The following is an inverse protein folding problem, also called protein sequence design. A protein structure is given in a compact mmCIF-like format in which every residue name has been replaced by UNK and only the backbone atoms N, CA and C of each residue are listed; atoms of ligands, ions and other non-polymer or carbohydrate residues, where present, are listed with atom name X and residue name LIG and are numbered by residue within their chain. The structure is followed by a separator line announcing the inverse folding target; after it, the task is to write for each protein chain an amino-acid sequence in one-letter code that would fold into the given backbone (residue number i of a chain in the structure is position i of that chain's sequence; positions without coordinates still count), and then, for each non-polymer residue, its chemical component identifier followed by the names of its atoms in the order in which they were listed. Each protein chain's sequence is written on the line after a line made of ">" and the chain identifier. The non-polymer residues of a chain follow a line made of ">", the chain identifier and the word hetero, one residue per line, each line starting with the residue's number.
data_IF_755046081287
#
_entry.id   IF_755046081287
#
_cell.length_a   1.000
_cell.length_b   1.000
_cell.length_c   1.000
_cell.angle_alpha   90.00
_cell.angle_beta   90.00
_cell.angle_gamma   90.00
#
_symmetry.space_group_name_H-M   'P 1'
#
loop_
_entity.id
_entity.type
_entity.pdbx_description
1 polymer ?
#
# COMPACT_ATOMS: atom_id res chain seq x y z
N UNK A 1 9.19 -11.96 19.12
CA UNK A 1 7.62 -11.94 19.39
C UNK A 1 6.48 -13.55 18.69
N UNK A 2 6.03 -13.84 19.75
CA UNK A 2 5.29 -15.36 19.59
C UNK A 2 4.20 -14.83 18.85
N UNK A 3 3.46 -15.22 17.85
CA UNK A 3 2.45 -15.36 16.72
C UNK A 3 0.80 -15.61 17.85
N UNK A 4 -0.11 -14.62 17.89
CA UNK A 4 -0.89 -15.01 19.06
C UNK A 4 -1.71 -16.42 18.85
N UNK A 5 -3.03 -16.89 19.24
CA UNK A 5 -3.37 -18.03 18.59
C UNK A 5 -4.23 -17.60 17.76
N UNK A 6 -5.11 -15.80 17.47
CA UNK A 6 -5.79 -15.55 16.40
C UNK A 6 -4.98 -15.69 15.26
N UNK A 7 -3.95 -15.09 15.48
CA UNK A 7 -2.77 -15.27 14.26
C UNK A 7 -2.61 -16.66 13.35
N UNK A 8 -2.32 -17.59 14.18
CA UNK A 8 -2.23 -19.00 13.87
C UNK A 8 -3.33 -19.67 13.31
N UNK A 9 -4.40 -19.32 13.79
CA UNK A 9 -5.86 -19.92 12.99
C UNK A 9 -6.23 -19.51 12.04
N UNK A 10 -6.11 -18.30 12.13
CA UNK A 10 -6.04 -17.10 10.23
C UNK A 10 -4.57 -17.43 9.80
N UNK A 11 -3.84 -18.19 10.13
CA UNK A 11 -2.68 -18.35 9.19
C UNK A 11 -3.02 -20.04 8.36
N UNK A 12 -3.91 -20.53 9.57
CA UNK A 12 -4.22 -22.17 9.09
C UNK A 12 -5.52 -22.35 7.93
N UNK A 13 -6.08 -20.87 7.96
CA UNK A 13 -7.49 -20.85 7.15
C UNK A 13 -6.98 -20.20 5.79
N UNK A 14 -6.34 -19.50 6.16
CA UNK A 14 -5.49 -18.39 5.09
C UNK A 14 -4.60 -20.22 4.02
N UNK A 15 -3.77 -21.08 4.67
CA UNK A 15 -3.35 -21.83 4.05
C UNK A 15 -4.05 -22.99 3.08
N UNK A 16 -5.04 -23.19 3.79
CA UNK A 16 -6.35 -23.80 3.10
C UNK A 16 -7.07 -23.23 2.13
N UNK A 17 -7.26 -22.21 1.80
CA UNK A 17 -7.48 -21.48 0.60
C UNK A 17 -6.26 -21.04 0.10
N UNK A 18 -5.18 -20.87 0.08
CA UNK A 18 -4.05 -20.41 -0.36
C UNK A 18 -2.97 -21.54 -0.69
N UNK A 19 -4.00 -22.79 -1.12
CA UNK A 19 -3.41 -23.74 -1.82
C UNK A 19 -3.33 -23.46 -3.19
N UNK A 20 -1.80 -23.82 -3.92
CA UNK A 20 -2.28 -23.20 -5.49
C UNK A 20 -3.02 -23.73 -6.16
N UNK A 21 -3.04 -23.59 -7.53
CA UNK A 21 -4.06 -24.14 -8.08
C UNK A 21 -4.16 -25.43 -8.91
N UNK A 22 -5.00 -26.42 -7.96
CA UNK A 22 -5.52 -27.61 -8.51
C UNK A 22 -6.33 -28.12 -9.31
N UNK A 23 -6.92 -27.12 -9.71
CA UNK A 23 -7.65 -27.49 -11.28
C UNK A 23 -6.79 -27.41 -12.38
N UNK A 24 -7.14 -28.04 -13.61
CA UNK A 24 -6.54 -27.66 -15.21
C UNK A 24 -6.94 -26.82 -15.56
N UNK A 25 -8.05 -25.75 -15.35
CA UNK A 25 -8.18 -24.45 -15.17
C UNK A 25 -7.73 -23.72 -14.85
N UNK A 26 -7.28 -23.60 -13.23
CA UNK A 26 -6.45 -22.93 -12.24
C UNK A 26 -5.06 -22.92 -13.07
N UNK A 27 -4.55 -24.02 -12.80
CA UNK A 27 -3.20 -24.24 -13.82
C UNK A 27 -3.08 -23.34 -15.19
N UNK A 28 -3.42 -23.70 -15.76
CA UNK A 28 -3.97 -23.00 -17.23
C UNK A 28 -4.00 -21.42 -16.87
N UNK A 29 -4.68 -20.52 -15.94
CA UNK A 29 -4.99 -19.49 -15.64
C UNK A 29 -3.45 -19.01 -15.08
N UNK A 30 -2.49 -20.22 -14.09
CA UNK A 30 -1.74 -20.01 -13.61
C UNK A 30 -0.17 -19.96 -14.89
N UNK A 31 -0.42 -20.40 -15.68
CA UNK A 31 0.68 -20.69 -16.82
C UNK A 31 0.25 -19.23 -17.94
N UNK A 32 -1.11 -18.91 -17.65
CA UNK A 32 -1.11 -17.97 -18.78
C UNK A 32 -0.23 -16.14 -18.03
N UNK A 33 -0.43 -16.20 -16.77
CA UNK A 33 0.32 -15.07 -15.78
C UNK A 33 1.92 -15.38 -15.73
N UNK A 34 2.63 -16.50 -16.26
CA UNK A 34 3.94 -17.01 -16.58
C UNK A 34 4.36 -16.14 -17.64
N UNK A 35 3.46 -16.41 -18.80
CA UNK A 35 3.60 -15.84 -19.96
C UNK A 35 3.56 -13.99 -20.01
N UNK A 36 2.71 -13.81 -19.48
CA UNK A 36 2.16 -12.43 -19.22
C UNK A 36 3.37 -11.49 -19.18
N UNK A 37 4.27 -12.07 -18.28
CA UNK A 37 5.54 -10.84 -18.21
C UNK A 37 7.00 -11.80 -18.18
N UNK A 38 6.81 -13.08 -18.25
CA UNK A 38 7.84 -14.19 -18.87
C UNK A 38 8.98 -14.43 -17.34
N UNK A 39 8.70 -13.49 -16.24
CA UNK A 39 9.32 -14.02 -14.85
C UNK A 39 8.90 -15.11 -14.12
N UNK A 40 8.13 -16.69 -14.83
CA UNK A 40 8.13 -17.52 -13.92
C UNK A 40 8.35 -18.80 -15.08
N UNK A 41 8.49 -20.08 -14.40
CA UNK A 41 8.63 -21.59 -15.37
C UNK A 41 10.02 -21.92 -16.01
N UNK A 42 10.58 -23.43 -15.85
CA UNK A 42 11.95 -23.93 -16.42
C UNK A 42 12.29 -23.85 -17.66
N UNK A 43 11.28 -23.24 -18.59
CA UNK A 43 11.30 -23.33 -20.18
C UNK A 43 9.88 -22.92 -20.36
N UNK A 44 8.95 -22.05 -20.29
CA UNK A 44 7.89 -21.91 -21.07
C UNK A 44 7.83 -20.50 -21.49
N UNK A 45 8.31 -20.04 -23.09
CA UNK A 45 8.16 -18.95 -23.78
C UNK A 45 8.25 -17.41 -23.07
N UNK A 46 9.39 -17.25 -22.97
CA UNK A 46 10.18 -16.16 -22.75
C UNK A 46 9.32 -14.91 -24.14
N UNK A 47 8.74 -13.66 -23.90
CA UNK A 47 8.96 -12.70 -24.43
C UNK A 47 10.06 -12.91 -25.99
N UNK A 48 9.69 -12.63 -27.41
CA UNK A 48 10.97 -12.51 -28.44
C UNK A 48 12.13 -11.58 -28.20
N UNK A 49 12.29 -10.65 -27.25
CA UNK A 49 13.21 -9.88 -27.05
C UNK A 49 14.13 -10.39 -26.04
N UNK A 50 12.98 -10.95 -24.37
CA UNK A 50 13.90 -11.63 -23.63
C UNK A 50 14.66 -12.86 -24.19
N UNK A 51 14.18 -13.86 -25.26
CA UNK A 51 14.46 -14.87 -25.66
C UNK A 51 16.00 -14.31 -26.56
N UNK A 52 15.83 -13.90 -27.44
CA UNK A 52 16.97 -12.83 -27.77
C UNK A 52 18.40 -12.94 -26.80
N UNK A 53 17.68 -11.97 -26.17
CA UNK A 53 18.64 -11.81 -24.88
C UNK A 53 19.22 -12.86 -24.47
N UNK A 54 18.35 -14.18 -24.18
CA UNK A 54 19.09 -15.20 -23.50
C UNK A 54 19.74 -15.65 -24.14
N UNK A 55 19.55 -15.87 -25.68
CA UNK A 55 20.55 -16.86 -26.15
C UNK A 55 21.77 -16.14 -26.79
N UNK A 56 22.21 -14.93 -26.75
CA UNK A 56 23.21 -14.31 -26.50
C UNK A 56 23.85 -14.41 -25.14
N UNK A 57 23.13 -14.21 -24.14
CA UNK A 57 23.97 -14.60 -22.47
C UNK A 57 24.14 -15.77 -22.91
N UNK A 58 23.21 -16.75 -22.86
CA UNK A 58 24.19 -18.47 -22.73
C UNK A 58 25.40 -18.98 -24.13
N UNK A 59 25.27 -18.07 -24.93
CA UNK A 59 26.75 -18.15 -26.03
C UNK A 59 27.48 -17.38 -25.27
N UNK A 60 27.69 -16.33 -24.98
CA UNK A 60 28.93 -15.22 -23.93
C UNK A 60 29.07 -16.71 -23.20
N UNK A 61 27.95 -17.30 -21.95
CA UNK A 61 28.58 -18.35 -20.92
C UNK A 61 29.55 -19.29 -21.35
N UNK A 62 28.61 -19.83 -22.57
CA UNK A 62 29.26 -21.22 -23.15
C UNK A 62 30.81 -20.99 -23.62
N UNK A 63 31.16 -19.75 -24.01
CA UNK A 63 32.10 -19.33 -24.38
C UNK A 63 33.62 -19.43 -23.27
N UNK A 64 32.72 -18.51 -22.26
CA UNK A 64 33.39 -18.42 -21.06
C UNK A 64 33.71 -20.00 -20.11
N UNK A 65 32.69 -20.61 -19.68
CA UNK A 65 32.66 -21.62 -18.96
C UNK A 65 33.08 -22.74 -19.48
N UNK A 66 33.10 -23.29 -20.75
CA UNK A 66 33.34 -24.11 -21.54
C UNK A 66 32.61 -25.48 -21.51
N UNK A 67 31.58 -25.50 -21.09
CA UNK A 67 31.05 -26.87 -20.55
C UNK A 67 30.84 -28.01 -21.07
N UNK A 68 31.66 -29.41 -20.23
CA UNK A 68 32.41 -30.40 -21.04
C UNK A 68 31.36 -31.38 -20.64
N UNK A 69 29.98 -31.39 -20.22
CA UNK A 69 29.00 -32.54 -20.15
C UNK A 69 27.84 -32.06 -20.03
N UNK A 70 26.89 -33.02 -19.93
CA UNK A 70 25.83 -32.30 -20.61
C UNK A 70 24.81 -31.69 -19.14
N UNK A 71 25.37 -31.97 -17.57
CA UNK A 71 24.71 -31.33 -16.53
C UNK A 71 25.43 -30.18 -16.53
N UNK A 72 26.77 -29.54 -16.95
CA UNK A 72 27.12 -28.20 -17.24
C UNK A 72 26.76 -27.45 -17.85
N UNK A 73 25.99 -28.11 -19.29
CA UNK A 73 25.61 -27.29 -20.01
C UNK A 73 24.24 -27.42 -19.95
N UNK A 74 23.00 -27.74 -18.99
CA UNK A 74 22.25 -28.10 -18.59
C UNK A 74 22.14 -26.83 -17.18
N UNK A 75 23.54 -26.35 -16.54
CA UNK A 75 23.72 -25.07 -15.94
C UNK A 75 23.72 -24.17 -16.40
N UNK A 76 24.74 -24.10 -17.57
CA UNK A 76 24.54 -22.98 -17.81
C UNK A 76 23.53 -22.32 -18.71
N UNK A 77 22.73 -23.11 -19.37
CA UNK A 77 21.56 -22.79 -20.10
C UNK A 77 20.49 -22.20 -19.15
N UNK A 78 20.05 -22.69 -17.63
CA UNK A 78 19.73 -21.76 -16.46
C UNK A 78 20.09 -20.57 -15.87
N UNK A 79 21.30 -20.60 -16.27
CA UNK A 79 22.20 -19.82 -15.35
C UNK A 79 21.89 -18.34 -16.37
N UNK A 80 21.88 -18.48 -17.91
CA UNK A 80 21.65 -17.58 -18.33
C UNK A 80 19.62 -16.82 -18.63
N UNK A 81 19.53 -18.06 -18.39
CA UNK A 81 17.64 -17.76 -18.27
C UNK A 81 17.50 -17.23 -17.29
N UNK A 82 18.18 -17.20 -16.01
CA UNK A 82 17.70 -16.47 -14.75
C UNK A 82 18.39 -15.27 -14.72
N UNK A 83 19.41 -14.91 -15.48
CA UNK A 83 20.01 -13.60 -15.67
C UNK A 83 19.22 -12.80 -16.02
N UNK A 84 18.69 -13.07 -17.18
CA UNK A 84 18.17 -12.06 -18.40
C UNK A 84 16.69 -12.08 -17.74
N UNK A 85 16.28 -13.10 -16.57
CA UNK A 85 14.76 -12.74 -15.90
C UNK A 85 15.31 -12.03 -14.23
N UNK A 86 15.95 -11.92 -14.21
CA UNK A 86 16.43 -11.29 -12.95
C UNK A 86 16.74 -9.43 -13.83
N UNK A 87 17.37 -9.37 -14.71
CA UNK A 87 17.20 -7.83 -15.37
C UNK A 87 15.91 -7.11 -15.43
N UNK A 88 15.37 -8.58 -16.44
CA UNK A 88 13.99 -7.87 -16.55
C UNK A 88 13.30 -7.35 -15.17
N UNK A 89 13.24 -8.20 -13.89
CA UNK A 89 12.67 -7.60 -12.97
C UNK A 89 13.34 -6.26 -12.54
N UNK A 90 14.56 -6.28 -12.50
CA UNK A 90 15.44 -5.45 -12.47
C UNK A 90 14.48 -3.53 -13.34
N UNK A 91 14.41 -4.29 -14.51
CA UNK A 91 14.32 -2.40 -15.72
C UNK A 91 12.76 -2.65 -15.14
N UNK A 92 12.03 -3.47 -14.69
CA UNK A 92 10.35 -3.01 -14.88
C UNK A 92 10.62 -2.54 -13.36
N UNK A 93 11.39 -2.80 -11.77
CA UNK A 93 11.00 -1.74 -10.79
C UNK A 93 11.84 -0.71 -10.80
N UNK A 94 12.64 -0.61 -11.87
CA UNK A 94 13.48 1.00 -11.88
C UNK A 94 12.12 1.70 -12.87
N UNK A 95 11.62 1.15 -13.73
CA UNK A 95 10.54 1.99 -14.67
C UNK A 95 9.63 2.25 -13.54
N UNK A 96 9.03 1.14 -12.94
CA UNK A 96 8.33 1.89 -11.95
C UNK A 96 8.51 3.00 -10.93
N UNK A 97 9.47 2.46 -10.14
CA UNK A 97 9.66 3.68 -9.32
C UNK A 97 10.20 4.86 -10.12
N UNK A 98 10.33 5.26 -11.05
CA UNK A 98 10.56 6.26 -11.86
C UNK A 98 9.85 6.96 -12.24
N UNK A 99 8.63 5.53 -12.81
CA UNK A 99 7.27 6.25 -12.61
C UNK A 99 6.52 7.17 -11.51
N UNK A 100 6.74 6.44 -9.96
CA UNK A 100 6.05 6.89 -8.90
C UNK A 100 6.94 8.28 -8.58
N UNK A 101 8.18 8.35 -9.02
CA UNK A 101 9.08 9.41 -9.10
C UNK A 101 8.68 10.98 -9.38
N UNK A 102 8.25 10.68 -11.09
CA UNK A 102 7.81 11.49 -11.91
C UNK A 102 6.72 11.99 -11.02
N UNK A 103 5.20 11.12 -10.79
CA UNK A 103 3.81 10.96 -10.41
C UNK A 103 4.02 12.30 -9.36
N UNK A 104 4.78 12.19 -7.70
CA UNK A 104 4.78 12.40 -7.29
C UNK A 104 5.41 13.73 -7.10
N UNK A 105 6.62 14.03 -8.08
CA UNK A 105 6.74 15.70 -8.01
C UNK A 105 5.85 16.12 -9.15
N UNK A 106 4.72 15.71 -9.44
CA UNK A 106 3.56 16.31 -10.29
C UNK A 106 1.98 16.61 -8.85
N UNK A 107 1.64 15.75 -8.51
CA UNK A 107 0.71 15.63 -7.80
C UNK A 107 0.82 14.75 -6.49
N UNK A 108 1.58 15.10 -5.69
CA UNK A 108 2.14 14.44 -4.81
C UNK A 108 0.47 15.13 -3.52
N UNK A 109 0.54 16.33 -3.43
CA UNK A 109 -0.80 16.55 -2.53
C UNK A 109 -2.30 16.40 -3.40
N UNK A 110 -2.24 15.80 -4.61
CA UNK A 110 -3.80 15.60 -4.80
C UNK A 110 -3.69 14.30 -4.47
N UNK A 111 -2.95 13.20 -4.86
CA UNK A 111 -2.78 11.96 -4.64
C UNK A 111 -3.15 11.57 -2.85
N UNK A 112 -2.65 12.30 -2.08
CA UNK A 112 -2.15 12.24 -0.91
C UNK A 112 -3.85 12.83 -0.12
N UNK A 113 -4.56 13.61 -0.85
CA UNK A 113 -6.12 13.92 -0.94
C UNK A 113 -6.89 12.76 -1.19
N UNK A 114 -6.38 12.43 -2.34
CA UNK A 114 -7.67 11.32 -3.42
C UNK A 114 -7.52 9.69 -2.07
N UNK A 115 -6.66 9.46 -1.27
CA UNK A 115 -6.63 8.49 -0.47
C UNK A 115 -6.74 8.56 0.61
N UNK A 116 -7.05 9.83 1.55
CA UNK A 116 -7.63 10.51 2.21
C UNK A 116 -9.37 10.19 1.96
N UNK A 117 -9.63 10.21 1.16
CA UNK A 117 -10.62 10.64 0.46
C UNK A 117 -11.34 8.94 0.23
N UNK A 118 -10.76 8.23 -0.11
CA UNK A 118 -11.15 6.96 0.11
C UNK A 118 -11.36 6.01 1.19
N UNK A 119 -10.14 6.31 2.29
CA UNK A 119 -10.14 6.29 3.44
C UNK A 119 -11.54 6.95 4.48
N UNK A 120 -11.57 7.77 4.11
CA UNK A 120 -12.93 8.85 5.01
C UNK A 120 -14.13 8.44 4.25
N UNK A 121 -14.44 8.00 3.94
CA UNK A 121 -15.64 7.13 3.19
C UNK A 121 -16.17 6.02 4.28
N UNK A 122 -15.04 4.98 5.17
CA UNK A 122 -15.08 4.29 5.97
C UNK A 122 -15.79 4.77 7.33
N UNK A 123 -15.22 6.04 7.58
CA UNK A 123 -15.70 6.86 8.56
C UNK A 123 -17.29 6.28 9.59
N UNK A 124 -17.91 6.10 8.89
CA UNK A 124 -18.96 6.29 9.29
C UNK A 124 -19.25 4.66 10.03
N UNK A 125 -18.59 3.75 9.25
CA UNK A 125 -18.68 2.02 9.49
C UNK A 125 -17.40 1.96 10.35
N UNK A 126 -15.85 2.59 10.68
CA UNK A 126 -15.29 2.30 11.85
C UNK A 126 -14.43 3.19 12.09
N UNK A 127 -14.82 4.10 12.69
CA UNK A 127 -14.89 5.63 13.28
C UNK A 127 -13.45 5.52 14.27
N UNK A 128 -12.93 5.01 15.03
CA UNK A 128 -12.07 4.79 16.22
C UNK A 128 -10.66 4.43 15.43
N UNK A 129 -11.20 3.21 14.23
CA UNK A 129 -10.32 3.14 13.37
C UNK A 129 -9.21 3.78 12.33
N UNK A 130 -10.53 4.86 11.89
CA UNK A 130 -10.59 5.75 10.13
C UNK A 130 -9.68 7.02 11.08
N UNK A 131 -10.33 7.47 12.18
CA UNK A 131 -9.50 8.40 12.81
C UNK A 131 -8.38 8.39 12.92
N UNK A 132 -7.90 7.03 13.44
CA UNK A 132 -6.51 6.73 13.76
C UNK A 132 -5.34 6.95 13.21
N UNK A 133 -6.27 6.50 11.74
CA UNK A 133 -5.61 6.36 10.53
C UNK A 133 -5.56 7.67 9.95
N UNK A 134 -6.36 8.47 9.85
CA UNK A 134 -6.44 9.77 9.07
C UNK A 134 -4.87 10.71 9.88
N UNK A 135 -5.08 10.90 11.59
CA UNK A 135 -4.16 11.41 12.44
C UNK A 135 -2.54 10.52 11.99
N UNK A 136 -2.57 9.72 11.18
CA UNK A 136 -0.92 9.73 11.02
C UNK A 136 -0.52 10.13 9.35
N UNK A 137 -1.36 11.31 9.09
CA UNK A 137 -0.75 11.57 7.69
C UNK A 137 -1.05 12.86 7.42
N UNK A 138 -0.52 13.89 7.28
CA UNK A 138 -0.27 15.31 7.50
C UNK A 138 -2.07 15.52 6.20
N UNK A 139 -2.45 15.16 5.14
CA UNK A 139 -3.72 14.87 4.61
C UNK A 139 -4.54 14.90 5.25
N UNK A 140 -4.65 13.59 6.10
CA UNK A 140 -5.53 13.16 6.63
C UNK A 140 -5.98 14.13 8.26
N UNK A 141 -5.14 14.84 8.82
CA UNK A 141 -5.33 15.60 10.10
C UNK A 141 -5.63 17.13 9.24
N UNK A 142 -5.34 17.29 8.14
CA UNK A 142 -6.16 18.42 7.45
C UNK A 142 -7.46 18.21 6.98
N UNK A 143 -7.90 17.06 6.65
CA UNK A 143 -9.47 16.75 6.43
C UNK A 143 -9.96 16.63 7.30
N UNK A 144 -9.61 15.89 8.80
CA UNK A 144 -10.15 15.75 9.91
C UNK A 144 -10.85 17.80 10.25
N UNK A 145 -9.13 18.33 10.25
CA UNK A 145 -9.19 19.61 10.50
C UNK A 145 -10.57 20.30 10.17
N UNK A 146 -10.66 20.74 8.47
CA UNK A 146 -11.65 21.30 7.96
C UNK A 146 -13.04 20.53 8.45
N UNK A 147 -13.64 19.30 9.02
CA UNK A 147 -14.59 19.01 8.93
C UNK A 147 -14.72 19.61 10.56
N UNK A 148 -13.90 19.62 11.32
CA UNK A 148 -14.49 20.13 13.07
C UNK A 148 -14.48 21.69 12.44
N UNK A 149 -13.77 22.36 11.82
CA UNK A 149 -14.00 23.64 11.49
C UNK A 149 -15.31 23.98 10.61
N UNK A 150 -16.27 22.92 9.88
CA UNK A 150 -17.12 23.15 9.20
C UNK A 150 -18.02 23.02 10.89
N UNK A 151 -18.06 21.96 11.65
CA UNK A 151 -18.96 22.06 12.73
C UNK A 151 -19.03 23.37 13.38
N UNK A 152 -17.55 23.99 13.57
CA UNK A 152 -17.09 25.11 14.54
C UNK A 152 -18.33 26.30 14.14
N UNK A 153 -18.70 26.42 12.30
CA UNK A 153 -19.10 27.25 11.72
C UNK A 153 -20.72 27.15 11.89
N UNK A 154 -20.54 25.57 11.78
CA UNK A 154 -22.31 25.54 12.29
C UNK A 154 -23.09 25.89 13.18
N UNK A 155 -22.14 25.61 14.91
CA UNK A 155 -22.76 25.83 15.98
C UNK A 155 -22.60 27.20 16.25
N UNK A 156 -21.88 28.04 15.77
CA UNK A 156 -21.66 29.56 15.48
C UNK A 156 -22.90 30.23 15.12
N UNK A 157 -23.46 29.64 14.05
CA UNK A 157 -24.36 30.33 13.06
C UNK A 157 -25.93 29.86 13.70
N UNK A 158 -25.98 28.63 14.22
CA UNK A 158 -27.17 27.63 14.75
C UNK A 158 -27.82 28.04 16.25
N UNK A 159 -26.21 27.99 16.65
CA UNK A 159 -26.53 27.72 18.25
C UNK A 159 -26.35 26.12 18.70
N UNK A 160 -26.12 25.50 18.08
CA UNK A 160 -26.36 24.10 18.42
C UNK A 160 -25.66 23.31 16.78
N UNK A 161 -25.82 22.01 17.36
CA UNK A 161 -26.19 20.99 15.78
C UNK A 161 -26.99 20.11 16.14
N UNK A 162 -27.51 20.11 14.42
CA UNK A 162 -28.76 18.98 14.51
C UNK A 162 -28.11 17.59 14.76
N UNK A 163 -28.93 16.51 14.16
CA UNK A 163 -28.84 14.89 14.57
C UNK A 163 -27.87 14.93 13.68
N UNK A 164 -27.55 15.30 12.29
CA UNK A 164 -26.44 14.69 11.09
C UNK A 164 -25.36 15.19 11.56
N UNK A 165 -25.29 16.35 12.54
CA UNK A 165 -23.89 17.26 12.60
C UNK A 165 -23.08 16.80 13.84
N UNK A 166 -24.17 16.20 14.99
CA UNK A 166 -23.64 15.22 16.08
C UNK A 166 -23.13 14.17 15.66
N UNK A 167 -24.13 13.47 14.75
CA UNK A 167 -23.86 11.99 14.35
C UNK A 167 -22.12 12.32 13.27
N UNK A 168 -21.73 13.03 13.08
CA UNK A 168 -20.49 13.78 12.48
C UNK A 168 -19.81 14.09 13.19
N UNK A 169 -19.62 14.75 14.68
CA UNK A 169 -18.96 15.03 15.70
C UNK A 169 -18.24 13.58 16.40
N UNK A 170 -19.49 12.83 17.03
CA UNK A 170 -19.08 10.98 17.17
C UNK A 170 -18.04 10.43 15.95
N UNK A 171 -18.62 10.28 15.19
CA UNK A 171 -17.27 10.14 14.19
C UNK A 171 -15.93 10.64 14.35
N UNK A 172 -15.91 11.71 13.85
CA UNK A 172 -14.76 12.20 14.21
C UNK A 172 -14.00 12.07 15.17
N UNK A 173 -14.60 12.00 16.60
CA UNK A 173 -13.60 11.67 17.62
C UNK A 173 -13.63 10.13 17.67
N UNK A 174 -13.87 9.33 17.03
CA UNK A 174 -13.77 8.32 16.84
C UNK A 174 -14.55 7.28 17.66
N UNK A 175 -16.26 7.86 18.28
CA UNK A 175 -16.73 6.77 19.46
C UNK A 175 -17.39 5.74 18.08
N UNK A 176 -16.96 4.67 18.38
CA UNK A 176 -17.79 3.56 17.89
C UNK A 176 -19.10 3.52 18.35
N UNK A 177 -20.10 3.16 17.45
CA UNK A 177 -21.52 3.04 17.12
C UNK A 177 -22.51 2.56 18.24
N UNK A 178 -21.97 1.48 18.69
CA UNK A 178 -22.40 1.13 20.33
C UNK A 178 -21.82 1.79 21.46
N UNK A 179 -21.15 3.21 21.62
CA UNK A 179 -20.90 3.12 22.52
C UNK A 179 -21.08 5.22 22.41
N UNK A 180 -22.08 5.65 21.00
CA UNK A 180 -22.89 7.01 21.06
C UNK A 180 -23.33 7.05 22.35
N UNK A 181 -24.33 6.63 22.96
CA UNK A 181 -25.20 6.49 23.97
C UNK A 181 -24.41 6.94 25.02
N UNK A 182 -23.10 6.39 25.13
CA UNK A 182 -22.37 6.58 26.07
C UNK A 182 -21.18 8.10 26.46
N UNK A 183 -21.45 8.39 25.18
CA UNK A 183 -20.51 9.34 25.02
C UNK A 183 -21.20 10.95 25.59
N UNK A 184 -20.94 11.21 26.95
CA UNK A 184 -21.70 12.39 27.49
C UNK A 184 -20.58 13.74 26.82
N UNK A 185 -19.82 13.98 26.04
CA UNK A 185 -19.51 15.25 25.27
C UNK A 185 -20.44 15.51 24.39
N UNK A 186 -21.23 14.72 23.45
CA UNK A 186 -22.15 15.37 22.67
C UNK A 186 -23.00 14.43 22.70
N UNK A 187 -24.08 15.19 23.36
CA UNK A 187 -25.45 14.73 23.20
C UNK A 187 -26.81 16.07 23.17
N UNK A 188 -27.85 15.52 22.83
CA UNK A 188 -29.07 16.61 22.31
C UNK A 188 -29.05 17.81 23.06
N UNK A 189 -28.60 17.55 24.45
CA UNK A 189 -28.62 18.53 25.44
C UNK A 189 -27.47 19.51 25.85
N UNK A 190 -26.33 18.84 24.96
CA UNK A 190 -24.66 19.45 25.51
C UNK A 190 -24.97 21.07 24.97
N UNK A 191 -24.36 21.86 25.62
CA UNK A 191 -24.65 23.50 25.61
C UNK A 191 -23.62 24.00 24.55
N UNK A 192 -23.84 24.80 23.79
CA UNK A 192 -22.97 25.73 23.09
C UNK A 192 -21.59 25.77 23.15
N UNK A 193 -21.23 26.11 24.59
CA UNK A 193 -20.05 26.59 24.69
C UNK A 193 -19.26 25.32 25.34
N UNK A 194 -19.85 24.31 25.58
CA UNK A 194 -18.93 22.97 25.91
C UNK A 194 -18.93 22.79 24.25
N UNK A 195 -19.83 22.27 23.70
CA UNK A 195 -19.33 21.98 22.26
C UNK A 195 -18.26 22.98 21.32
N UNK A 196 -18.15 24.19 21.64
CA UNK A 196 -17.47 24.90 21.36
C UNK A 196 -16.19 24.97 21.39
N UNK A 197 -15.80 24.69 23.28
CA UNK A 197 -14.64 24.43 23.66
C UNK A 197 -13.83 23.13 23.28
N UNK A 198 -15.17 22.22 23.04
CA UNK A 198 -15.09 20.44 22.60
C UNK A 198 -14.02 20.76 21.21
N UNK A 199 -14.76 21.59 20.36
CA UNK A 199 -14.35 21.92 18.35
C UNK A 199 -12.85 22.71 18.29
N UNK A 200 -12.84 23.71 19.52
CA UNK A 200 -11.37 24.30 19.76
C UNK A 200 -10.35 23.29 20.26
N UNK A 201 -10.73 22.59 21.23
CA UNK A 201 -9.75 21.79 21.87
C UNK A 201 -9.37 20.51 20.28
N UNK A 202 -10.23 19.85 19.22
CA UNK A 202 -9.82 19.12 18.50
C UNK A 202 -9.09 19.67 17.48
N UNK A 203 -9.86 21.12 17.14
CA UNK A 203 -8.87 22.13 16.19
C UNK A 203 -7.08 21.82 16.84
N UNK A 204 -7.21 22.87 17.87
CA UNK A 204 -5.67 22.47 18.71
C UNK A 204 -5.05 21.59 18.31
N UNK A 205 -5.77 20.52 18.88
CA UNK A 205 -4.80 19.00 18.61
C UNK A 205 -4.53 18.99 17.40
N UNK A 206 -5.00 18.87 16.10
CA UNK A 206 -5.10 18.61 14.92
C UNK A 206 -3.80 19.48 14.16
N UNK A 207 -3.87 20.98 14.52
CA UNK A 207 -3.36 21.85 14.18
C UNK A 207 -1.58 21.89 14.31
N UNK A 208 -1.59 21.48 15.69
CA UNK A 208 0.12 20.91 15.98
C UNK A 208 0.35 19.89 15.98
N UNK A 209 -0.46 18.74 15.74
CA UNK A 209 0.04 17.35 15.28
C UNK A 209 0.34 17.65 14.23
N UNK A 210 0.11 18.28 13.02
CA UNK A 210 -0.18 18.35 11.74
C UNK A 210 1.39 19.16 11.44
N UNK A 211 1.48 20.56 12.18
CA UNK A 211 2.57 21.36 11.67
C UNK A 211 3.87 21.00 12.58
N UNK A 212 3.57 20.05 13.93
CA UNK A 212 4.76 19.48 14.66
C UNK A 212 5.47 18.40 14.03
N UNK A 213 4.71 17.71 13.15
CA UNK A 213 5.24 15.76 13.04
C UNK A 213 4.94 15.62 11.83
N UNK A 214 3.61 16.09 11.67
CA UNK A 214 3.07 15.15 10.10
C UNK A 214 3.49 15.89 8.63
N UNK A 215 3.69 17.04 8.82
CA UNK A 215 4.15 17.71 7.76
C UNK A 215 6.00 17.70 7.57
N UNK A 216 6.61 17.65 8.35
CA UNK A 216 7.99 17.14 8.17
C UNK A 216 8.02 15.85 7.42
N UNK A 217 7.08 14.85 7.97
CA UNK A 217 7.36 13.14 7.56
C UNK A 217 6.57 13.21 5.99
N UNK A 218 5.63 14.38 5.44
CA UNK A 218 5.24 13.89 4.47
C UNK A 218 6.35 14.82 3.47
N UNK A 219 6.56 16.39 3.86
CA UNK A 219 7.75 16.26 3.14
C UNK A 219 8.81 15.21 2.75
N UNK A 220 9.50 14.32 3.92
CA UNK A 220 10.36 13.75 3.41
C UNK A 220 9.81 11.98 2.65
N UNK A 221 8.73 12.29 3.21
CA UNK A 221 8.38 11.26 2.60
C UNK A 221 8.28 11.32 0.60
N UNK A 222 7.48 12.95 0.29
CA UNK A 222 7.60 13.88 -0.96
C UNK A 222 9.20 13.10 -1.42
N UNK A 223 10.07 13.63 -0.95
CA UNK A 223 11.90 13.89 -1.14
C UNK A 223 11.92 12.67 -1.77
N UNK A 224 12.16 11.31 -0.30
CA UNK A 224 12.53 10.57 -0.92
C UNK A 224 11.44 9.36 -2.44
N UNK A 225 10.68 9.56 -2.61
CA UNK A 225 9.73 9.40 -3.88
C UNK A 225 10.05 9.75 -4.95
N UNK A 226 10.52 11.49 -4.91
CA UNK A 226 11.10 11.92 -5.78
C UNK A 226 12.65 11.89 -6.57
N UNK A 227 12.86 11.11 -5.41
CA UNK A 227 14.63 10.36 -5.92
C UNK A 227 14.56 8.62 -5.96
N UNK A 228 13.30 8.43 -6.46
CA UNK A 228 13.26 6.61 -6.57
C UNK A 228 13.76 5.84 -5.40
N UNK A 229 13.68 6.58 -4.01
CA UNK A 229 13.97 5.91 -3.06
C UNK A 229 13.16 5.59 -1.55
N UNK A 230 11.68 6.14 -1.70
CA UNK A 230 10.97 5.05 -1.38
C UNK A 230 9.64 5.06 -2.61
N UNK A 231 8.83 4.37 -1.63
CA UNK A 231 7.75 4.04 -3.34
C UNK A 231 6.93 2.69 -2.30
N UNK A 232 5.55 3.02 -2.24
CA UNK A 232 4.52 1.90 -2.18
C UNK A 232 4.67 0.48 -3.03
N UNK A 233 5.37 -0.48 -2.19
CA UNK A 233 5.00 -1.84 -3.26
C UNK A 233 3.91 -1.93 -3.61
N UNK A 234 3.61 -1.75 -4.84
CA UNK A 234 2.34 -1.83 -6.12
C UNK A 234 2.45 -3.05 -5.99
N UNK A 235 2.09 -3.93 -6.59
CA UNK A 235 1.02 -5.40 -6.75
C UNK A 235 2.60 -5.87 -7.86
N UNK A 236 2.65 -4.90 -8.71
CA UNK A 236 3.66 -4.84 -9.96
C UNK A 236 5.55 -4.93 -8.92
N UNK A 237 5.65 -4.08 -8.22
CA UNK A 237 6.66 -4.43 -7.51
C UNK A 237 7.15 -5.25 -6.93
N UNK A 238 6.02 -5.64 -5.99
CA UNK A 238 5.47 -7.09 -4.97
C UNK A 238 5.98 -8.17 -5.50
N UNK A 239 5.20 -8.22 -7.05
CA UNK A 239 5.23 -9.26 -7.99
C UNK A 239 6.47 -9.86 -8.48
N UNK A 240 7.44 -8.37 -8.54
CA UNK A 240 8.92 -8.72 -9.37
C UNK A 240 9.59 -9.30 -8.34
N UNK A 241 9.51 -8.63 -7.20
CA UNK A 241 10.42 -8.96 -5.66
C UNK A 241 10.07 -10.55 -5.44
N UNK A 242 8.81 -10.72 -5.70
CA UNK A 242 8.78 -12.48 -5.61
C UNK A 242 9.39 -13.24 -6.86
N UNK A 243 9.60 -12.72 -8.06
CA UNK A 243 10.12 -13.93 -8.99
C UNK A 243 11.79 -13.42 -9.00
N UNK A 244 12.29 -11.91 -8.27
CA UNK A 244 13.43 -12.02 -7.85
C UNK A 244 13.82 -13.26 -6.57
N UNK A 245 13.26 -13.23 -5.83
CA UNK A 245 13.60 -14.17 -4.39
C UNK A 245 12.98 -15.25 -5.04
N UNK A 246 12.73 -15.76 -6.27
CA UNK A 246 12.51 -17.36 -6.81
C UNK A 246 13.59 -17.89 -7.83
N UNK A 247 14.12 -16.95 -8.51
CA UNK A 247 15.17 -17.29 -9.15
C UNK A 247 16.55 -16.85 -8.49
N UNK A 248 16.53 -16.42 -7.31
CA UNK A 248 17.76 -16.49 -5.69
C UNK A 248 17.58 -18.11 -5.43
N UNK A 249 16.55 -18.30 -5.11
CA UNK A 249 16.50 -19.61 -4.86
C UNK A 249 16.63 -20.68 -5.53
N UNK A 250 16.55 -20.33 -6.89
CA UNK A 250 17.23 -21.26 -7.83
C UNK A 250 17.89 -21.37 -7.91
N UNK A 251 19.43 -20.70 -7.44
CA UNK A 251 20.56 -20.56 -7.35
C UNK A 251 21.18 -20.85 -6.55
N UNK A 252 20.82 -21.16 -4.78
CA UNK A 252 21.38 -21.49 -3.82
C UNK A 252 21.12 -23.35 -3.93
#
# INVERSE_FOLDING_TARGET
>A
MTATEAQIAANRLNALRSCGPKTEEGKARSRRNAMKHGLAGEGVCLPPDLEAERQARLAAYQEDLRPANAIERALVERMATADVRLGRCVAIDEAELRRQAERAGRCWDEDRRAEVEVLAERLPKNPARVVAQLQQSAPGAAWLLERWQGLDRALEKNGGWDEAQRRLALDLLGVAKELRDLEPRVTPETPAEQLAALVQRQIRHLKRLKTHKLDDLDDLDRDLTTRCLSGEANLTIRRVRQYEAACDRSWR
#
